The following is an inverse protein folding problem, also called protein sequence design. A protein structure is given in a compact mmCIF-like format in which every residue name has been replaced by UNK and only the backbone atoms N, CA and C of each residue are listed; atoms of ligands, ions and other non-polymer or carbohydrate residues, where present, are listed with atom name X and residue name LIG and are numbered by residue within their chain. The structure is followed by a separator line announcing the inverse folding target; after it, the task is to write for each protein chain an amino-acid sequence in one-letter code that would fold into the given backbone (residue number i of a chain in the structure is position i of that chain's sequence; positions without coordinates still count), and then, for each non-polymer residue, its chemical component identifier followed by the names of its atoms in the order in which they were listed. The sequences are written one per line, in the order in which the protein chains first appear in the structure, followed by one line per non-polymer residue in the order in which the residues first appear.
data_IF_864144674673
#
_entry.id   IF_864144674673
#
_cell.length_a   1.000
_cell.length_b   1.000
_cell.length_c   1.000
_cell.angle_alpha   90.00
_cell.angle_beta   90.00
_cell.angle_gamma   90.00
#
_symmetry.space_group_name_H-M   'P 1'
#
loop_
_entity.id
_entity.type
_entity.pdbx_description
1 polymer ?
#
# COMPACT_ATOMS: atom_id res chain seq x y z
N UNK A 1 19.07 -4.02 -2.00
CA UNK A 1 19.75 -3.28 -0.72
C UNK A 1 19.64 -4.24 0.48
N UNK A 2 20.53 -3.86 1.54
CA UNK A 2 20.63 -5.23 2.52
C UNK A 2 20.12 -3.81 3.27
N UNK A 3 19.40 -4.60 4.63
CA UNK A 3 18.92 -4.39 5.62
C UNK A 3 19.47 -5.31 6.72
N UNK A 4 19.89 -4.94 7.87
CA UNK A 4 20.49 -5.68 8.79
C UNK A 4 18.81 -5.32 9.96
N UNK A 5 18.34 -6.73 10.20
CA UNK A 5 17.41 -6.55 11.52
C UNK A 5 18.07 -6.91 12.86
N UNK A 6 18.00 -6.48 13.94
CA UNK A 6 18.74 -6.79 15.05
C UNK A 6 17.64 -6.62 15.95
N UNK A 7 17.98 -8.38 16.02
CA UNK A 7 16.78 -8.63 16.63
C UNK A 7 15.71 -9.67 16.60
N UNK A 8 16.18 -10.16 15.07
CA UNK A 8 15.42 -11.09 13.91
C UNK A 8 15.57 -12.56 14.43
N UNK A 9 16.27 -12.94 15.76
CA UNK A 9 16.81 -14.25 15.42
C UNK A 9 16.15 -15.15 17.23
N UNK A 10 15.49 -14.52 17.38
CA UNK A 10 14.21 -15.05 18.22
C UNK A 10 13.20 -14.03 19.10
N UNK A 11 12.20 -14.93 19.07
CA UNK A 11 11.25 -13.86 20.05
C UNK A 11 10.03 -13.23 18.71
N UNK A 12 9.39 -12.20 19.34
CA UNK A 12 8.42 -11.47 17.87
C UNK A 12 9.47 -10.85 16.53
N UNK A 13 11.08 -10.52 17.09
CA UNK A 13 11.62 -10.12 15.89
C UNK A 13 12.34 -11.23 14.74
N UNK A 14 12.35 -12.28 14.95
CA UNK A 14 11.92 -13.53 14.45
C UNK A 14 10.80 -13.95 13.41
N UNK A 15 9.97 -13.59 14.55
CA UNK A 15 8.58 -14.14 13.78
C UNK A 15 8.09 -13.15 13.16
N UNK A 16 8.82 -11.69 12.59
CA UNK A 16 8.05 -10.71 11.79
C UNK A 16 9.06 -11.04 10.88
N UNK A 17 9.77 -11.33 10.96
CA UNK A 17 11.51 -11.36 9.92
C UNK A 17 10.78 -13.02 8.86
N UNK A 18 10.08 -13.88 9.39
CA UNK A 18 9.84 -14.77 8.64
C UNK A 18 8.94 -14.49 7.88
N UNK A 19 7.75 -13.81 8.39
CA UNK A 19 6.22 -13.14 8.01
C UNK A 19 6.10 -12.12 7.08
N UNK A 20 7.38 -11.36 7.06
CA UNK A 20 7.04 -9.90 6.47
C UNK A 20 8.34 -9.82 5.06
N UNK A 21 8.13 -9.35 4.01
CA UNK A 21 8.87 -8.93 2.69
C UNK A 21 9.75 -7.75 3.33
N UNK A 22 10.97 -8.19 3.00
CA UNK A 22 12.68 -6.97 2.96
C UNK A 22 11.74 -5.52 2.35
N UNK A 23 11.75 -4.71 2.69
CA UNK A 23 11.90 -3.11 1.87
C UNK A 23 12.01 -3.29 0.14
N UNK A 24 12.99 -4.32 -0.27
CA UNK A 24 13.06 -4.51 -1.96
C UNK A 24 12.17 -4.86 -2.46
N UNK A 25 11.43 -5.98 -1.53
CA UNK A 25 9.76 -6.66 -2.25
C UNK A 25 9.24 -5.87 -1.54
N UNK A 26 9.19 -5.12 -0.33
CA UNK A 26 7.91 -4.05 0.33
C UNK A 26 6.67 -3.19 -1.03
N UNK A 27 8.58 -2.58 -1.95
CA UNK A 27 8.23 -1.72 -3.02
C UNK A 27 7.42 -1.94 -4.40
N UNK A 28 7.39 -3.75 -4.68
CA UNK A 28 7.12 -4.60 -5.46
C UNK A 28 5.73 -3.73 -6.16
N UNK A 29 4.72 -3.61 -5.32
CA UNK A 29 2.98 -3.22 -5.48
C UNK A 29 3.35 -1.85 -5.78
N UNK A 30 3.80 -0.89 -5.18
CA UNK A 30 4.31 0.32 -6.19
C UNK A 30 4.79 0.44 -7.23
N UNK A 31 5.96 0.00 -7.37
CA UNK A 31 6.57 -0.22 -8.24
C UNK A 31 5.71 -0.92 -9.64
N UNK A 32 4.79 -1.80 -9.61
CA UNK A 32 4.03 -2.00 -10.37
C UNK A 32 2.90 -1.58 -10.64
N UNK A 33 2.45 -1.02 -9.93
CA UNK A 33 1.07 -0.08 -10.24
C UNK A 33 1.74 1.29 -10.84
N UNK A 34 2.70 1.71 -10.77
CA UNK A 34 3.43 3.25 -11.26
C UNK A 34 3.74 2.45 -12.97
N UNK A 35 4.63 1.44 -13.06
CA UNK A 35 5.72 0.84 -14.31
C UNK A 35 4.53 0.06 -15.27
N UNK A 36 3.47 -0.22 -14.97
CA UNK A 36 2.64 -0.96 -15.51
C UNK A 36 1.69 -0.54 -16.27
N UNK A 37 1.44 -1.10 -18.12
CA UNK A 37 0.33 -0.57 -18.86
C UNK A 37 -0.63 -1.12 -18.47
N UNK A 38 -1.20 -2.48 -17.70
CA UNK A 38 -1.93 -3.02 -17.86
C UNK A 38 -3.50 -2.80 -16.21
N UNK A 39 -2.38 -1.23 -15.51
CA UNK A 39 -2.72 -0.94 -14.28
C UNK A 39 -3.88 0.45 -15.21
N UNK A 40 -5.11 0.66 -14.12
CA UNK A 40 -6.01 1.35 -14.45
C UNK A 40 -5.90 2.34 -13.04
N UNK A 41 -6.71 3.69 -12.99
CA UNK A 41 -6.88 4.14 -11.65
C UNK A 41 -7.96 3.45 -11.60
N UNK A 42 -7.27 3.42 -9.97
CA UNK A 42 -8.90 3.61 -8.65
C UNK A 42 -8.67 1.98 -8.36
N UNK A 43 -7.90 1.26 -9.10
CA UNK A 43 -7.44 -0.13 -8.20
C UNK A 43 -6.16 0.13 -7.28
N UNK A 44 -6.39 -0.98 -6.47
CA UNK A 44 -5.50 -1.27 -5.53
C UNK A 44 -4.38 -2.26 -5.19
N UNK A 45 -3.58 -2.05 -5.11
CA UNK A 45 -2.54 -3.34 -5.93
C UNK A 45 -1.20 -3.90 -4.23
N UNK A 46 -1.47 -5.02 -3.78
CA UNK A 46 -0.98 -5.27 -3.04
C UNK A 46 -0.53 -6.20 -2.39
N UNK A 47 0.45 -7.47 -1.93
CA UNK A 47 1.14 -8.46 -1.47
C UNK A 47 0.07 -9.47 -1.31
N UNK A 48 0.35 -10.51 -2.25
CA UNK A 48 -0.68 -11.60 -2.00
C UNK A 48 -0.89 -12.67 -0.78
N UNK A 49 -0.13 -12.44 0.11
CA UNK A 49 0.22 -13.48 1.35
C UNK A 49 -0.56 -12.28 2.50
N UNK A 50 -1.46 -12.67 3.14
CA UNK A 50 -2.16 -11.57 4.08
C UNK A 50 -1.43 -10.37 4.13
N UNK A 51 -1.49 -9.42 2.95
CA UNK A 51 -1.31 -8.25 2.90
C UNK A 51 0.31 -8.20 3.37
N UNK A 52 1.12 -8.90 3.71
CA UNK A 52 2.05 -8.67 4.31
C UNK A 52 3.55 -9.21 3.38
N UNK A 53 3.55 -10.47 2.56
CA UNK A 53 4.37 -10.39 1.73
C UNK A 53 3.97 -10.76 0.03
N UNK A 54 4.97 -11.54 -1.07
CA UNK A 54 4.41 -12.32 -1.95
C UNK A 54 4.67 -11.38 -3.32
N UNK A 55 4.36 -11.55 -4.29
CA UNK A 55 3.82 -11.02 -5.47
C UNK A 55 2.82 -9.89 -5.30
N UNK A 56 2.75 -8.97 -6.04
CA UNK A 56 1.88 -8.13 -6.68
C UNK A 56 0.65 -8.39 -7.03
N UNK A 57 -0.32 -8.22 -6.30
CA UNK A 57 -1.57 -8.90 -6.98
C UNK A 57 -2.71 -7.68 -6.80
N UNK A 58 -4.03 -7.61 -7.62
CA UNK A 58 -5.21 -7.14 -7.66
C UNK A 58 -5.89 -7.17 -6.29
N UNK A 59 -5.92 -5.99 -5.53
CA UNK A 59 -6.82 -6.40 -4.10
C UNK A 59 -8.38 -5.75 -4.35
N UNK A 60 -9.44 -6.43 -3.89
CA UNK A 60 -10.55 -6.10 -3.62
C UNK A 60 -10.36 -5.28 -3.29
N UNK A 61 -11.47 -4.19 -3.67
CA UNK A 61 -11.78 -2.94 -2.47
C UNK A 61 -13.07 -3.05 -1.98
N UNK A 62 -12.27 -2.78 -0.05
CA UNK A 62 -13.18 -3.04 0.94
C UNK A 62 -14.66 -1.53 0.37
N UNK A 63 -15.53 -2.04 0.94
CA UNK A 63 -16.87 -1.11 0.69
C UNK A 63 -16.80 0.33 0.90
N UNK A 64 -15.75 0.45 2.47
CA UNK A 64 -15.38 1.87 3.09
C UNK A 64 -14.51 2.50 1.94
N UNK A 65 -14.02 1.71 1.15
CA UNK A 65 -12.69 2.68 0.23
C UNK A 65 -13.35 2.69 -0.80
N UNK A 66 -14.77 2.81 -0.94
CA UNK A 66 -15.53 2.77 -2.22
C UNK A 66 -16.43 3.38 -2.42
N UNK A 67 -16.68 4.18 -1.18
CA UNK A 67 -17.84 5.33 -0.61
C UNK A 67 -17.60 6.95 -1.53
N UNK A 68 -18.23 7.15 -2.33
CA UNK A 68 -17.77 8.66 -2.85
C UNK A 68 -18.08 9.54 -2.39
N UNK A 69 -19.39 9.23 -1.81
CA UNK A 69 -19.71 10.54 -1.08
C UNK A 69 -18.94 10.98 0.04
N UNK A 70 -18.59 9.35 1.04
CA UNK A 70 -16.98 9.89 2.20
C UNK A 70 -15.84 10.52 1.82
N UNK A 71 -15.33 10.01 0.11
CA UNK A 71 -14.45 10.60 -0.35
C UNK A 71 -14.72 12.18 -0.55
N UNK A 72 -15.72 12.29 -1.73
CA UNK A 72 -15.87 14.02 -1.99
C UNK A 72 -15.74 14.06 -0.91
N UNK A 73 -16.49 14.49 0.29
CA UNK A 73 -16.23 15.08 1.98
C UNK A 73 -15.26 15.28 2.17
N UNK A 74 -14.22 13.99 2.27
CA UNK A 74 -12.68 14.02 2.66
C UNK A 74 -11.95 14.62 2.13
N UNK A 75 -11.74 14.82 0.62
CA UNK A 75 -11.55 15.85 -0.41
C UNK A 75 -12.05 17.20 -0.24
N UNK A 76 -13.01 17.42 -0.12
CA UNK A 76 -13.31 19.14 0.39
C UNK A 76 -12.95 19.46 1.33
N UNK A 77 -12.57 18.66 3.00
CA UNK A 77 -11.95 19.12 3.70
C UNK A 77 -10.78 19.09 3.37
N UNK A 78 -10.03 18.22 3.25
CA UNK A 78 -8.49 18.24 2.87
C UNK A 78 -8.20 19.55 1.79
N UNK A 79 -8.93 19.80 1.26
CA UNK A 79 -8.78 21.24 0.32
C UNK A 79 -8.65 22.81 1.30
N UNK A 80 -9.94 22.60 1.93
CA UNK A 80 -10.06 23.73 3.17
C UNK A 80 -8.97 23.79 4.07
N UNK A 81 -8.44 22.68 4.33
CA UNK A 81 -7.31 22.86 5.75
C UNK A 81 -6.06 22.73 5.14
N UNK A 82 -5.34 22.38 3.91
CA UNK A 82 -4.37 22.68 3.36
C UNK A 82 -3.82 23.94 2.48
N UNK A 83 -5.59 24.49 2.03
CA UNK A 83 -5.31 25.63 1.18
C UNK A 83 -4.87 25.18 -0.61
N UNK A 84 -4.92 23.94 -0.55
CA UNK A 84 -4.75 23.16 -2.25
C UNK A 84 -5.51 22.62 -2.54
N UNK A 85 -6.06 23.01 -4.34
CA UNK A 85 -6.55 22.08 -4.79
C UNK A 85 -6.11 21.92 -6.30
N UNK A 86 -5.59 20.59 -6.41
CA UNK A 86 -4.05 20.27 -7.27
C UNK A 86 -6.05 19.72 -8.34
N UNK A 87 -6.98 19.71 -8.58
CA UNK A 87 -7.39 19.33 -9.61
C UNK A 87 -8.91 20.62 -10.18
N UNK A 88 -9.06 22.01 -8.93
CA UNK A 88 -9.46 22.89 -9.34
C UNK A 88 -11.37 23.09 -9.77
#
# INVERSE_FOLDING_TARGET
MRVLVTGGNAGIGYFAAEQLHGKDAGARPAVRAVLRPDVEGGQLWGPRVFGLRGRPRLEPRWANLTDDAAAARLWTESVALTGLDPLG
#
